data_IF_350246259670
#
_entry.id   IF_350246259670
#
_cell.length_a   1.000
_cell.length_b   1.000
_cell.length_c   1.000
_cell.angle_alpha   90.00
_cell.angle_beta   90.00
_cell.angle_gamma   90.00
#
_symmetry.space_group_name_H-M   'P 1'
#
loop_
_entity.id
_entity.type
_entity.pdbx_description
1 polymer ?
#
# COMPACT_ATOMS: atom_id res chain seq x y z
N UNK A 1 17.60 8.74 -1.95
CA UNK A 1 17.59 7.76 -3.31
C UNK A 1 15.64 8.01 -3.66
N UNK A 2 15.58 8.74 -4.74
CA UNK A 2 14.29 9.13 -4.99
C UNK A 2 13.15 7.49 -5.30
N UNK A 3 11.82 7.84 -4.79
CA UNK A 3 11.00 6.54 -4.56
C UNK A 3 9.87 7.22 -5.75
N UNK A 4 9.13 6.40 -6.16
CA UNK A 4 7.58 6.49 -6.53
C UNK A 4 6.78 7.24 -5.64
N UNK A 5 6.72 7.90 -4.63
CA UNK A 5 5.94 8.45 -4.31
C UNK A 5 6.27 10.24 -4.07
N UNK A 6 7.92 10.25 -4.56
CA UNK A 6 8.54 11.54 -4.89
C UNK A 6 7.88 12.23 -6.27
N UNK A 7 6.94 11.17 -7.20
CA UNK A 7 6.56 11.92 -8.54
C UNK A 7 5.42 12.05 -8.24
N UNK A 8 4.70 12.94 -9.00
CA UNK A 8 3.27 13.46 -8.28
C UNK A 8 2.85 13.00 -9.49
N UNK A 9 1.47 12.28 -9.25
CA UNK A 9 0.89 12.20 -10.60
C UNK A 9 -0.25 13.82 -10.58
N UNK A 10 -0.49 14.04 -12.22
CA UNK A 10 -1.48 14.92 -13.03
C UNK A 10 -2.71 14.41 -13.26
N UNK A 11 -3.89 13.80 -12.99
CA UNK A 11 -4.73 13.15 -13.52
C UNK A 11 -5.46 14.01 -14.78
N UNK A 12 -5.48 15.43 -14.64
CA UNK A 12 -6.30 16.06 -16.28
C UNK A 12 -5.16 15.83 -16.81
N UNK A 13 -3.99 16.01 -17.09
CA UNK A 13 -2.77 15.86 -18.26
C UNK A 13 -2.28 14.05 -18.68
N UNK A 14 -3.05 13.46 -17.50
CA UNK A 14 -2.29 12.14 -17.51
C UNK A 14 -0.85 11.87 -17.02
N UNK A 15 -0.07 12.93 -16.78
CA UNK A 15 1.38 12.78 -16.25
C UNK A 15 1.88 12.48 -15.16
N UNK A 16 3.12 12.01 -14.93
CA UNK A 16 4.00 12.03 -13.76
C UNK A 16 4.78 13.37 -14.13
N UNK A 17 5.00 14.03 -12.70
CA UNK A 17 5.86 15.40 -12.81
C UNK A 17 7.02 14.92 -11.67
N UNK A 18 8.74 14.92 -12.26
CA UNK A 18 9.42 14.45 -11.52
C UNK A 18 10.30 15.42 -10.20
N UNK A 19 10.78 15.25 -9.59
CA UNK A 19 11.51 16.19 -8.57
C UNK A 19 12.41 16.98 -8.96
N UNK A 20 12.41 16.86 -10.86
CA UNK A 20 13.61 17.90 -11.22
C UNK A 20 12.77 18.66 -12.02
N UNK A 21 11.30 18.85 -12.35
CA UNK A 21 10.11 19.52 -12.78
C UNK A 21 9.95 18.71 -14.24
N UNK A 22 10.87 17.76 -14.57
CA UNK A 22 10.12 17.02 -15.70
C UNK A 22 9.01 16.24 -16.08
N UNK A 23 8.44 16.25 -16.96
CA UNK A 23 7.34 15.35 -16.91
C UNK A 23 7.29 14.40 -18.04
N UNK A 24 6.93 13.03 -17.39
CA UNK A 24 6.82 11.79 -17.57
C UNK A 24 5.50 11.11 -17.99
N UNK A 25 5.52 11.99 -20.01
CA UNK A 25 4.31 11.52 -20.36
C UNK A 25 3.79 9.25 -20.66
N UNK A 26 2.76 9.46 -20.60
CA UNK A 26 2.09 8.41 -21.01
C UNK A 26 2.58 7.50 -22.35
N UNK A 27 3.38 6.25 -22.15
CA UNK A 27 3.64 5.62 -23.46
C UNK A 27 2.93 4.50 -23.94
N UNK A 28 3.06 3.59 -23.64
CA UNK A 28 2.20 2.47 -24.07
C UNK A 28 1.50 1.70 -22.24
N UNK A 29 0.23 0.66 -22.61
CA UNK A 29 -0.59 -0.16 -21.80
C UNK A 29 0.34 -1.53 -21.70
N UNK A 30 0.98 -2.60 -21.00
CA UNK A 30 0.79 -3.83 -21.17
C UNK A 30 0.01 -4.23 -19.88
N UNK A 31 -0.67 -5.49 -20.06
CA UNK A 31 -1.04 -6.34 -18.98
C UNK A 31 -0.28 -7.36 -18.51
N UNK A 32 0.41 -7.45 -16.99
CA UNK A 32 0.88 -8.27 -16.41
C UNK A 32 0.50 -8.85 -15.21
N UNK A 33 0.39 -10.21 -14.69
CA UNK A 33 -0.37 -10.71 -13.62
C UNK A 33 -1.42 -10.77 -13.84
N UNK A 34 -2.56 -10.21 -15.24
CA UNK A 34 -3.79 -9.91 -15.17
C UNK A 34 -3.98 -8.42 -14.58
N UNK A 35 -3.14 -7.92 -14.63
CA UNK A 35 -3.04 -6.02 -13.99
C UNK A 35 -2.67 -5.58 -15.46
N UNK A 36 -3.74 -4.30 -16.04
CA UNK A 36 -3.69 -3.21 -16.66
C UNK A 36 -2.79 -2.68 -16.43
N UNK A 37 -1.18 -2.37 -16.83
CA UNK A 37 -0.15 -1.31 -16.13
C UNK A 37 -0.01 -0.34 -17.09
N UNK A 38 -0.21 0.98 -16.74
CA UNK A 38 0.26 1.83 -17.69
C UNK A 38 1.57 2.56 -17.71
N UNK A 39 2.71 2.97 -18.69
CA UNK A 39 4.37 3.12 -18.66
C UNK A 39 4.46 4.26 -18.34
N UNK A 40 5.08 5.21 -17.96
CA UNK A 40 5.02 6.60 -17.96
C UNK A 40 6.47 7.21 -17.64
N UNK A 41 7.13 7.61 -19.12
CA UNK A 41 8.63 8.11 -19.01
C UNK A 41 9.16 9.15 -19.87
N UNK A 42 10.50 9.80 -19.97
CA UNK A 42 10.86 11.18 -20.10
C UNK A 42 12.50 10.35 -20.50
N UNK A 43 12.65 11.20 -21.85
CA UNK A 43 14.38 11.48 -22.06
C UNK A 43 15.22 11.64 -21.64
N UNK A 44 14.36 13.30 -20.62
CA UNK A 44 15.28 13.75 -20.48
C UNK A 44 16.28 13.44 -19.22
N UNK A 45 16.00 12.54 -18.99
CA UNK A 45 17.13 11.74 -18.01
C UNK A 45 18.35 11.88 -18.39
N UNK A 46 18.73 11.80 -19.38
CA UNK A 46 20.68 12.11 -19.67
C UNK A 46 21.15 13.67 -19.04
N UNK A 47 20.44 14.43 -19.42
CA UNK A 47 20.46 15.91 -18.71
C UNK A 47 20.52 15.78 -17.06
N UNK A 48 20.04 14.92 -16.63
CA UNK A 48 19.44 15.58 -15.53
C UNK A 48 20.43 15.46 -14.27
N UNK A 49 20.44 16.37 -14.04
CA UNK A 49 21.56 16.56 -12.38
C UNK A 49 21.09 15.69 -11.17
N UNK A 50 19.90 15.72 -11.28
CA UNK A 50 19.92 14.39 -10.11
C UNK A 50 19.67 12.77 -9.81
N UNK A 51 19.68 12.52 -11.86
CA UNK A 51 20.06 11.24 -12.30
C UNK A 51 20.65 10.20 -11.38
N UNK A 52 21.79 10.47 -10.60
CA UNK A 52 22.41 9.68 -10.01
C UNK A 52 21.72 9.76 -8.39
N UNK A 53 20.75 9.90 -8.12
CA UNK A 53 19.91 9.83 -6.72
C UNK A 53 18.71 9.17 -7.06
N UNK A 54 18.47 9.36 -8.36
CA UNK A 54 17.04 8.71 -8.85
C UNK A 54 16.98 7.49 -9.71
N UNK A 55 17.83 7.28 -10.55
CA UNK A 55 17.69 6.10 -11.28
C UNK A 55 19.35 5.53 -12.02
N UNK A 56 19.66 4.16 -12.14
CA UNK A 56 21.12 3.78 -12.04
C UNK A 56 20.77 3.73 -14.19
N UNK A 57 19.49 3.41 -14.51
CA UNK A 57 19.18 3.14 -15.50
C UNK A 57 19.29 4.42 -17.01
N UNK A 58 18.91 4.19 -18.15
CA UNK A 58 19.30 5.45 -18.86
C UNK A 58 17.97 6.10 -18.49
N UNK A 59 16.78 5.92 -18.00
CA UNK A 59 15.40 6.90 -17.59
C UNK A 59 15.35 6.04 -16.68
N UNK A 60 13.88 7.35 -15.81
CA UNK A 60 13.31 6.63 -15.02
C UNK A 60 12.02 6.03 -15.26
N UNK A 61 11.69 4.61 -15.06
CA UNK A 61 10.04 4.22 -15.77
C UNK A 61 8.97 3.82 -14.66
N UNK A 62 8.07 4.69 -14.70
CA UNK A 62 6.95 4.65 -13.59
C UNK A 62 6.25 4.12 -14.06
N UNK A 63 5.38 3.43 -13.23
CA UNK A 63 4.19 1.91 -13.37
C UNK A 63 2.95 3.03 -12.67
N UNK A 64 1.62 2.42 -13.47
CA UNK A 64 0.77 2.95 -12.40
C UNK A 64 -0.71 1.92 -13.12
N UNK A 65 -0.82 1.64 -12.33
CA UNK A 65 -2.06 0.35 -12.27
C UNK A 65 -3.33 1.35 -12.62
N UNK A 66 -4.22 0.58 -13.16
CA UNK A 66 -5.08 1.60 -13.89
C UNK A 66 -6.45 1.89 -12.93
N UNK A 67 -6.03 1.10 -12.17
CA UNK A 67 -7.31 1.94 -10.72
C UNK A 67 -6.08 2.13 -9.54
N UNK A 68 -5.13 2.33 -9.38
CA UNK A 68 -4.11 3.05 -9.41
C UNK A 68 -4.53 3.92 -7.91
N UNK A 69 -5.65 5.04 -8.61
CA UNK A 69 -6.36 5.87 -7.34
C UNK A 69 -6.79 5.44 -6.47
N UNK A 70 -7.61 3.99 -6.86
CA UNK A 70 -8.26 3.72 -5.41
C UNK A 70 -7.50 3.40 -4.42
N UNK A 71 -6.11 2.77 -4.34
CA UNK A 71 -4.99 2.59 -3.56
C UNK A 71 -4.45 3.69 -2.86
N UNK A 72 -4.36 4.97 -3.93
CA UNK A 72 -4.25 6.85 -3.53
C UNK A 72 -4.64 7.14 -2.18
N UNK A 73 -6.79 6.63 -3.03
CA UNK A 73 -7.95 7.04 -1.96
C UNK A 73 -7.83 6.15 -0.81
N UNK A 74 -7.88 4.74 -0.59
CA UNK A 74 -7.60 4.20 0.41
C UNK A 74 -6.24 4.53 1.58
N UNK A 75 -5.37 5.14 1.16
CA UNK A 75 -3.94 5.55 2.09
C UNK A 75 -4.15 7.08 2.22
N UNK A 76 -5.24 7.76 1.30
CA UNK A 76 -5.43 9.57 2.19
C UNK A 76 -6.10 9.15 3.21
N UNK A 77 -7.50 7.88 2.81
CA UNK A 77 -8.21 8.12 4.41
C UNK A 77 -7.85 7.30 5.37
N UNK A 78 -6.54 6.84 4.91
CA UNK A 78 -5.55 5.99 6.17
C UNK A 78 -4.97 6.94 6.98
N UNK A 79 -4.15 8.01 6.44
CA UNK A 79 -3.27 9.00 6.72
C UNK A 79 -3.96 10.29 7.31
N UNK A 80 -5.17 10.61 5.97
CA UNK A 80 -6.43 11.98 6.83
C UNK A 80 -6.53 11.98 8.78
N UNK A 81 -7.02 12.76 9.14
CA UNK A 81 -7.27 12.79 10.63
C UNK A 81 -8.14 12.15 11.04
N UNK A 82 -8.91 11.04 9.96
CA UNK A 82 -10.07 10.18 10.82
C UNK A 82 -9.55 9.58 11.50
N UNK A 83 -10.19 9.78 12.86
CA UNK A 83 -10.33 8.72 13.64
C UNK A 83 -10.54 7.05 13.71
N UNK A 84 -11.37 6.65 12.72
CA UNK A 84 -11.56 5.29 12.91
C UNK A 84 -10.60 4.06 12.82
N UNK A 85 -9.17 4.07 12.82
CA UNK A 85 -7.96 3.36 12.66
C UNK A 85 -7.98 3.55 13.85
N UNK A 86 -7.94 4.81 14.94
CA UNK A 86 -7.68 4.58 16.42
C UNK A 86 -8.80 4.31 16.75
N UNK A 87 -9.56 4.70 17.07
CA UNK A 87 -11.38 4.06 17.51
C UNK A 87 -11.23 2.43 17.20
N UNK A 88 -11.51 1.89 15.89
CA UNK A 88 -10.80 0.91 15.92
C UNK A 88 -9.82 -0.49 16.39
N UNK A 89 -8.85 0.24 16.62
CA UNK A 89 -7.82 0.16 17.66
C UNK A 89 -8.35 -0.39 18.78
N UNK A 90 -8.93 0.86 19.47
CA UNK A 90 -9.27 0.66 20.74
C UNK A 90 -10.36 -0.36 21.00
N UNK A 91 -11.35 0.04 20.26
CA UNK A 91 -12.73 -1.12 20.39
C UNK A 91 -12.48 -2.41 19.81
N UNK A 92 -11.71 -2.77 19.16
CA UNK A 92 -11.88 -4.09 18.46
C UNK A 92 -10.25 -4.98 19.02
N UNK A 93 -8.90 -4.34 18.89
CA UNK A 93 -8.34 -5.00 19.21
C UNK A 93 -8.21 -5.85 20.73
N UNK A 94 -8.53 -5.23 21.66
CA UNK A 94 -8.82 -5.73 23.21
C UNK A 94 -10.14 -7.21 22.59
N UNK A 95 -11.00 -7.02 22.36
CA UNK A 95 -11.97 -8.19 21.88
C UNK A 95 -11.44 -9.07 21.21
N UNK A 96 -10.61 -9.00 20.19
CA UNK A 96 -9.62 -10.02 19.65
C UNK A 96 -8.37 -10.43 20.46
N UNK A 97 -7.80 -9.77 21.40
CA UNK A 97 -6.89 -10.30 22.12
C UNK A 97 -7.37 -11.07 23.16
N UNK A 98 -8.77 -11.33 23.70
CA UNK A 98 -9.37 -11.77 24.43
C UNK A 98 -9.65 -12.81 23.80
N UNK A 99 -10.41 -12.98 22.86
CA UNK A 99 -10.69 -13.92 21.97
C UNK A 99 -9.68 -15.06 21.64
N UNK A 100 -8.25 -14.32 21.21
CA UNK A 100 -7.16 -15.26 20.64
C UNK A 100 -6.67 -16.18 22.32
N UNK A 101 -6.75 -15.18 23.16
CA UNK A 101 -6.34 -15.42 25.21
C UNK A 101 -7.35 -17.44 25.10
N UNK A 102 -8.38 -17.09 24.93
CA UNK A 102 -9.51 -17.74 24.91
C UNK A 102 -9.19 -19.34 24.30
N UNK A 103 -8.87 -18.64 22.96
CA UNK A 103 -8.66 -19.92 21.84
C UNK A 103 -7.36 -20.67 21.71
N UNK A 104 -6.50 -20.23 22.70
CA UNK A 104 -5.26 -21.07 22.96
C UNK A 104 -3.80 -20.19 22.25
N UNK A 105 -3.80 -18.91 23.12
CA UNK A 105 -2.38 -18.33 22.80
C UNK A 105 -1.85 -18.91 24.85
N UNK A 106 -2.87 -19.18 25.09
CA UNK A 106 -2.89 -19.93 26.50
C UNK A 106 -2.95 -22.09 26.28
N UNK A 107 -2.29 -22.71 26.68
CA UNK A 107 -2.76 -23.74 26.73
C UNK A 107 -3.91 -24.48 27.52
N UNK A 108 -4.86 -25.14 27.01
CA UNK A 108 -5.88 -25.55 27.47
C UNK A 108 -5.90 -26.53 28.91
N UNK A 109 -6.29 -26.28 29.67
CA UNK A 109 -6.29 -26.96 30.94
C UNK A 109 -6.87 -28.66 30.91
N UNK A 110 -8.03 -28.85 29.91
CA UNK A 110 -8.33 -29.89 29.78
C UNK A 110 -8.54 -29.96 28.68
N UNK A 111 -8.85 -31.98 28.35
CA UNK A 111 -8.65 -32.32 26.95
C UNK A 111 -9.48 -32.77 26.86
N UNK A 112 -9.21 -33.36 25.05
CA UNK A 112 -10.84 -33.50 24.38
C UNK A 112 -11.68 -32.47 23.97
N UNK A 113 -12.63 -32.65 22.66
CA UNK A 113 -13.40 -31.78 22.44
C UNK A 113 -14.04 -31.21 23.36
N UNK A 114 -15.24 -32.13 23.62
CA UNK A 114 -16.29 -31.67 24.67
C UNK A 114 -16.01 -30.70 25.88
N UNK A 115 -14.58 -31.25 26.44
CA UNK A 115 -13.91 -30.64 27.91
C UNK A 115 -13.58 -29.34 27.32
N UNK A 116 -13.25 -29.27 26.29
CA UNK A 116 -12.32 -27.85 25.88
C UNK A 116 -13.23 -26.73 25.32
N UNK A 117 -14.64 -27.13 24.43
CA UNK A 117 -15.74 -26.31 24.51
C UNK A 117 -16.27 -25.96 25.60
N UNK A 118 -16.43 -26.36 26.74
CA UNK A 118 -16.90 -26.04 28.11
C UNK A 118 -16.00 -25.21 28.42
N UNK A 119 -14.83 -25.18 28.86
CA UNK A 119 -13.54 -24.83 28.95
C UNK A 119 -13.56 -23.03 28.10
N UNK A 120 -14.06 -22.86 27.06
CA UNK A 120 -14.11 -21.62 25.98
C UNK A 120 -15.14 -21.02 26.62
N UNK A 121 -16.51 -21.65 27.00
CA UNK A 121 -18.02 -21.28 26.99
C UNK A 121 -17.83 -20.69 28.71
N UNK A 122 -16.90 -21.14 29.39
CA UNK A 122 -16.77 -20.41 30.71
C UNK A 122 -15.77 -19.44 31.37
N UNK A 123 -14.74 -19.40 29.85
CA UNK A 123 -13.83 -17.80 30.16
C UNK A 123 -14.84 -17.00 29.53
#
# INVERSE_FOLDING_TARGET
>A
MYVKADFAYDADEDVYRCPAGEVLRYRYTTEEDGLELRRYWTGECSSCLIKARCTTGKERRITRWTHEHLIEAARARLIGPSEPMTVRRGTVEHPFGTIKAWMGTAHFLTRRLGNVKTEIALN
#
